data_IF_184569861201
#
_entry.id   IF_184569861201
#
_cell.length_a   1.000
_cell.length_b   1.000
_cell.length_c   1.000
_cell.angle_alpha   90.00
_cell.angle_beta   90.00
_cell.angle_gamma   90.00
#
_symmetry.space_group_name_H-M   'P 1'
#
loop_
_entity.id
_entity.type
_entity.pdbx_description
1 polymer ?
#
# COMPACT_ATOMS: atom_id res chain seq x y z
N UNK A 1 25.36 -3.11 -21.12
CA UNK A 1 24.49 -3.95 -21.52
C UNK A 1 22.93 -3.18 -21.13
N UNK A 2 22.38 -2.54 -22.00
CA UNK A 2 20.81 -1.43 -21.22
C UNK A 2 19.70 -3.01 -21.61
N UNK A 3 19.94 -3.32 -20.41
CA UNK A 3 18.27 -4.08 -20.45
C UNK A 3 17.06 -3.04 -20.66
N UNK A 4 16.55 -3.73 -21.94
CA UNK A 4 15.22 -2.89 -22.36
C UNK A 4 14.23 -3.35 -21.36
N UNK A 5 14.15 -2.17 -20.23
CA UNK A 5 12.88 -2.15 -19.82
C UNK A 5 11.31 -2.48 -20.83
N UNK A 6 11.20 -4.04 -20.14
CA UNK A 6 10.05 -3.76 -21.18
C UNK A 6 8.57 -3.54 -20.68
N UNK A 7 8.22 -2.44 -21.21
CA UNK A 7 6.80 -1.63 -20.95
C UNK A 7 5.66 -2.79 -20.46
N UNK A 8 5.34 -2.81 -19.11
CA UNK A 8 4.06 -4.04 -18.49
C UNK A 8 3.25 -3.37 -19.79
N UNK A 9 2.31 -4.84 -19.66
CA UNK A 9 1.10 -4.72 -20.65
C UNK A 9 0.05 -3.49 -19.92
N UNK A 10 -0.42 -3.56 -18.73
CA UNK A 10 -1.16 -2.89 -18.37
C UNK A 10 -0.88 -1.32 -18.40
N UNK A 11 0.56 -0.95 -18.77
CA UNK A 11 0.42 0.35 -19.39
C UNK A 11 0.52 1.20 -20.45
N UNK A 12 0.34 0.28 -21.66
CA UNK A 12 0.26 -0.01 -22.82
C UNK A 12 -0.55 0.94 -23.24
N UNK A 13 -0.42 1.98 -23.55
CA UNK A 13 -1.41 2.95 -24.59
C UNK A 13 -2.04 1.72 -25.34
N UNK A 14 -3.90 1.79 -26.06
CA UNK A 14 -4.23 1.25 -26.58
C UNK A 14 -4.40 1.96 -27.98
N UNK A 15 -5.00 3.37 -27.06
CA UNK A 15 -5.36 4.43 -28.24
C UNK A 15 -4.01 4.81 -29.06
N UNK A 16 -4.36 5.64 -30.21
CA UNK A 16 -3.09 5.92 -30.93
C UNK A 16 -3.56 7.62 -31.79
N UNK A 17 -4.94 7.66 -31.75
CA UNK A 17 -5.74 8.92 -31.97
C UNK A 17 -5.96 10.06 -30.71
N UNK A 18 -6.25 11.43 -31.22
CA UNK A 18 -6.40 11.88 -30.16
C UNK A 18 -7.64 11.81 -28.96
N UNK A 19 -9.27 11.48 -30.59
CA UNK A 19 -10.05 11.26 -29.96
C UNK A 19 -10.04 9.84 -29.00
N UNK A 20 -9.60 8.96 -29.56
CA UNK A 20 -9.55 7.93 -29.20
C UNK A 20 -8.53 7.82 -27.34
N UNK A 21 -7.80 8.79 -27.06
CA UNK A 21 -6.98 8.90 -26.34
C UNK A 21 -7.89 10.07 -25.57
N UNK A 22 -8.74 10.63 -26.07
CA UNK A 22 -9.96 11.36 -24.81
C UNK A 22 -10.51 10.55 -24.15
N UNK A 23 -11.22 9.95 -25.17
CA UNK A 23 -12.06 8.92 -24.79
C UNK A 23 -12.26 8.11 -23.58
N UNK A 24 -10.77 7.61 -24.03
CA UNK A 24 -10.07 6.44 -22.95
C UNK A 24 -9.68 7.33 -21.43
N UNK A 25 -9.33 8.60 -21.29
CA UNK A 25 -9.24 9.09 -19.99
C UNK A 25 -10.82 9.37 -19.34
N UNK A 26 -11.29 9.61 -20.35
CA UNK A 26 -12.70 9.75 -19.72
C UNK A 26 -13.20 8.48 -19.07
N UNK A 27 -12.90 7.10 -19.73
CA UNK A 27 -14.11 6.23 -19.07
C UNK A 27 -13.35 5.71 -18.26
N UNK A 28 -11.80 5.81 -17.83
CA UNK A 28 -11.27 5.13 -16.74
C UNK A 28 -11.25 6.63 -15.69
N UNK A 29 -11.52 7.58 -15.66
CA UNK A 29 -11.22 8.38 -14.37
C UNK A 29 -12.69 9.19 -14.22
N UNK A 30 -14.06 9.18 -14.52
CA UNK A 30 -14.91 9.96 -14.80
C UNK A 30 -15.91 9.62 -13.64
N UNK A 31 -16.09 10.71 -12.22
CA UNK A 31 -16.73 10.69 -11.32
C UNK A 31 -17.31 12.46 -11.34
N UNK A 32 -18.42 12.22 -10.87
CA UNK A 32 -19.66 13.95 -11.01
C UNK A 32 -18.55 14.97 -10.69
N UNK A 33 -17.69 14.69 -8.99
CA UNK A 33 -17.26 15.23 -8.76
C UNK A 33 -16.41 16.37 -8.98
N UNK A 34 -15.44 15.58 -9.58
CA UNK A 34 -14.11 16.22 -10.00
C UNK A 34 -13.28 15.42 -11.17
N UNK A 35 -13.39 15.73 -12.47
CA UNK A 35 -12.58 15.56 -13.91
C UNK A 35 -12.10 14.60 -14.41
N UNK A 36 -10.71 14.21 -13.40
CA UNK A 36 -9.86 13.26 -13.13
C UNK A 36 -9.92 12.39 -11.33
N UNK A 37 -10.94 11.57 -11.73
CA UNK A 37 -10.51 10.84 -10.51
C UNK A 37 -10.44 9.03 -10.22
N UNK A 38 -9.59 8.61 -9.61
CA UNK A 38 -9.37 6.95 -9.39
C UNK A 38 -10.41 6.22 -8.31
N UNK A 39 -11.18 5.32 -8.08
CA UNK A 39 -11.68 4.76 -6.83
C UNK A 39 -10.32 4.16 -6.18
N UNK A 40 -10.14 4.60 -4.75
CA UNK A 40 -8.91 4.20 -4.26
C UNK A 40 -9.51 3.60 -2.69
N UNK A 41 -11.22 3.53 -2.70
CA UNK A 41 -11.89 2.74 -1.46
C UNK A 41 -11.60 1.14 -1.29
N UNK A 42 -11.10 1.10 0.17
CA UNK A 42 -10.26 0.17 0.57
C UNK A 42 -11.66 -0.53 1.76
N UNK A 43 -12.80 -1.16 1.58
CA UNK A 43 -13.91 -1.18 2.65
C UNK A 43 -13.97 -2.53 3.33
N UNK A 44 -12.87 -3.46 2.39
CA UNK A 44 -12.86 -4.99 2.49
C UNK A 44 -11.44 -5.45 3.01
N UNK A 45 -10.38 -4.56 3.64
CA UNK A 45 -8.82 -4.79 4.19
C UNK A 45 -9.28 -5.65 5.65
N UNK A 46 -8.59 -6.35 5.17
CA UNK A 46 -8.35 -7.81 6.29
C UNK A 46 -7.50 -7.41 7.61
N UNK A 47 -7.94 -6.02 8.10
CA UNK A 47 -6.91 -5.94 9.47
C UNK A 47 -6.53 -6.46 10.58
N UNK A 48 -7.08 -7.87 10.47
CA UNK A 48 -6.77 -8.79 11.70
C UNK A 48 -5.34 -9.09 12.12
N UNK A 49 -4.95 -9.06 13.32
CA UNK A 49 -3.71 -9.15 13.70
C UNK A 49 -2.79 -10.29 13.38
N UNK A 50 -3.84 -11.55 12.84
CA UNK A 50 -3.04 -12.89 11.57
C UNK A 50 -2.88 -12.19 10.50
N UNK A 51 -3.56 -11.24 9.65
CA UNK A 51 -3.00 -10.81 8.47
C UNK A 51 -1.94 -9.53 8.49
N UNK A 52 -1.60 -8.82 9.35
CA UNK A 52 -0.88 -7.53 9.74
C UNK A 52 0.46 -8.82 9.92
N UNK A 53 0.12 -9.64 11.15
CA UNK A 53 1.69 -10.40 10.89
C UNK A 53 2.37 -11.27 9.77
N UNK A 54 1.04 -11.57 8.89
CA UNK A 54 1.59 -11.86 7.95
C UNK A 54 2.43 -11.40 6.90
N UNK A 55 1.96 -10.11 6.61
CA UNK A 55 2.30 -9.05 5.92
C UNK A 55 3.75 -8.68 6.70
N UNK A 56 3.97 -8.57 7.66
CA UNK A 56 5.22 -8.41 8.58
C UNK A 56 6.14 -9.20 7.95
N UNK A 57 5.98 -10.46 8.42
CA UNK A 57 6.74 -11.50 8.12
C UNK A 57 7.41 -11.75 6.96
N UNK A 58 6.80 -11.63 6.02
CA UNK A 58 6.80 -11.38 4.31
C UNK A 58 8.10 -10.26 4.03
N UNK A 59 8.24 -9.83 4.74
CA UNK A 59 9.36 -8.42 4.71
C UNK A 59 10.45 -8.75 5.68
N UNK A 60 10.12 -8.71 6.85
CA UNK A 60 11.23 -8.47 7.84
C UNK A 60 11.62 -9.56 8.34
N UNK A 61 11.26 -10.84 8.12
CA UNK A 61 12.09 -12.34 8.20
C UNK A 61 11.38 -12.79 9.47
N UNK A 62 11.86 -14.24 10.04
CA UNK A 62 11.10 -14.86 10.33
C UNK A 62 11.39 -15.04 12.26
N UNK A 63 13.12 -14.88 12.24
CA UNK A 63 13.12 -15.02 13.80
C UNK A 63 13.00 -13.99 14.75
N UNK A 64 12.16 -14.32 15.55
CA UNK A 64 12.00 -13.57 16.64
C UNK A 64 10.18 -13.35 16.81
N UNK A 65 9.56 -13.17 15.90
CA UNK A 65 8.31 -13.13 15.47
C UNK A 65 7.29 -14.03 15.64
N UNK A 66 8.18 -15.04 16.22
CA UNK A 66 7.12 -16.32 16.40
C UNK A 66 7.31 -16.30 18.14
N UNK A 67 7.82 -15.61 18.76
CA UNK A 67 8.28 -15.40 20.23
C UNK A 67 6.29 -15.32 20.66
N UNK A 68 6.34 -16.61 21.98
CA UNK A 68 5.12 -16.83 22.41
C UNK A 68 4.86 -15.29 23.42
N UNK A 69 5.92 -14.59 24.02
CA UNK A 69 5.63 -13.68 25.25
C UNK A 69 5.83 -12.53 24.42
N UNK A 70 6.20 -12.16 23.53
CA UNK A 70 6.07 -11.18 22.22
C UNK A 70 5.22 -11.20 21.62
N UNK A 71 4.39 -12.15 21.00
CA UNK A 71 3.09 -12.28 20.34
C UNK A 71 1.89 -12.27 21.47
N UNK A 72 1.91 -12.31 22.95
CA UNK A 72 0.95 -12.05 23.78
C UNK A 72 0.81 -10.28 23.85
N UNK A 73 2.33 -9.76 24.13
CA UNK A 73 2.51 -8.49 24.06
C UNK A 73 1.55 -7.53 23.11
N UNK A 74 1.91 -7.99 21.97
CA UNK A 74 1.77 -7.60 20.27
C UNK A 74 0.22 -7.56 20.27
N UNK A 75 -0.27 -8.64 21.01
CA UNK A 75 -1.82 -9.11 20.67
C UNK A 75 -2.68 -8.12 21.57
N UNK A 76 -2.36 -7.83 23.19
CA UNK A 76 -2.53 -6.91 23.82
C UNK A 76 -2.37 -5.08 23.25
N UNK A 77 -1.53 -5.13 22.53
CA UNK A 77 -0.79 -3.51 21.66
C UNK A 77 -2.20 -3.59 20.68
N UNK A 78 -2.30 -4.89 19.95
CA UNK A 78 -3.30 -4.67 19.17
C UNK A 78 -4.50 -4.30 19.12
N UNK A 79 -5.27 -4.91 20.47
CA UNK A 79 -6.18 -4.50 21.49
C UNK A 79 -6.96 -3.12 21.59
N UNK A 80 -5.22 -2.40 21.64
CA UNK A 80 -5.72 -0.77 22.57
C UNK A 80 -5.53 -0.17 21.03
N UNK A 81 -5.37 -0.39 19.69
CA UNK A 81 -4.84 0.29 18.72
C UNK A 81 -5.91 -0.38 17.67
N UNK A 82 -6.53 -1.06 17.83
CA UNK A 82 -7.32 -1.77 16.18
C UNK A 82 -8.71 -0.72 15.68
N UNK A 83 -9.36 -0.19 16.31
CA UNK A 83 -9.54 1.65 15.82
C UNK A 83 -8.99 2.11 15.04
N UNK A 84 -7.36 2.22 15.44
CA UNK A 84 -6.42 3.22 14.51
C UNK A 84 -6.03 2.44 12.79
N UNK A 85 -5.78 1.30 13.16
CA UNK A 85 -5.32 0.54 11.81
C UNK A 85 -5.69 0.87 10.86
N UNK A 86 -6.86 1.40 10.62
CA UNK A 86 -7.55 1.45 8.97
C UNK A 86 -7.35 2.95 9.07
N UNK A 87 -7.39 4.16 9.84
CA UNK A 87 -6.59 5.36 9.36
C UNK A 87 -4.94 5.50 9.24
N UNK A 88 -4.23 4.87 10.39
CA UNK A 88 -2.72 4.34 9.53
C UNK A 88 -2.95 3.84 8.18
N UNK A 89 -2.95 2.68 7.98
CA UNK A 89 -3.20 2.12 6.61
C UNK A 89 -3.69 2.93 5.58
N UNK A 90 -4.53 4.08 5.87
CA UNK A 90 -4.91 4.83 4.64
C UNK A 90 -3.73 5.66 4.23
N UNK A 91 -3.42 6.12 5.53
CA UNK A 91 -2.26 7.56 5.70
C UNK A 91 -0.72 6.93 4.89
N UNK A 92 -0.60 6.01 5.32
CA UNK A 92 0.51 5.36 4.81
C UNK A 92 0.79 5.47 3.10
N UNK A 93 -0.81 4.63 2.71
CA UNK A 93 -0.98 4.72 1.22
C UNK A 93 -0.89 5.70 0.73
N UNK A 94 -1.29 6.76 1.25
CA UNK A 94 -1.58 8.31 0.59
C UNK A 94 -0.13 8.82 0.20
N UNK A 95 1.09 8.57 1.19
CA UNK A 95 2.11 9.15 1.42
C UNK A 95 2.94 9.21 0.17
N UNK A 96 2.78 8.18 -0.63
CA UNK A 96 3.13 7.63 -2.49
C UNK A 96 2.26 8.92 -3.68
N UNK A 97 1.72 9.85 -3.01
CA UNK A 97 0.89 10.96 -3.78
C UNK A 97 0.97 12.54 -3.24
N UNK A 98 1.47 12.31 -1.85
CA UNK A 98 1.36 13.83 -1.18
C UNK A 98 2.88 14.08 -0.77
N UNK A 99 4.06 13.41 -1.28
CA UNK A 99 5.32 14.11 -1.66
C UNK A 99 6.81 14.00 -0.07
N UNK A 100 5.97 13.34 0.86
CA UNK A 100 6.47 12.82 2.06
C UNK A 100 7.74 11.48 1.76
N UNK A 101 7.24 10.56 1.04
CA UNK A 101 8.06 9.73 0.03
C UNK A 101 8.31 8.95 -1.12
N UNK A 102 9.51 9.36 -1.89
CA UNK A 102 9.25 9.12 -3.23
C UNK A 102 8.52 9.82 -4.19
N UNK A 103 9.25 9.93 -5.31
CA UNK A 103 8.35 10.97 -6.59
C UNK A 103 7.68 9.96 -7.23
N UNK A 104 6.77 8.87 -6.85
CA UNK A 104 6.45 7.32 -7.10
C UNK A 104 5.10 7.70 -8.57
N UNK A 105 4.57 8.28 -8.44
CA UNK A 105 3.53 8.95 -9.28
C UNK A 105 3.87 10.16 -9.92
N UNK A 106 5.08 10.65 -9.46
CA UNK A 106 5.41 12.29 -10.25
C UNK A 106 6.46 11.27 -11.23
N UNK A 107 6.58 10.42 -12.17
CA UNK A 107 7.51 9.90 -12.73
C UNK A 107 6.24 8.77 -13.77
N UNK A 108 6.69 8.66 -15.24
CA UNK A 108 6.19 7.71 -15.79
C UNK A 108 7.11 6.49 -15.48
N UNK A 109 6.02 5.16 -15.82
CA UNK A 109 7.30 3.85 -15.81
C UNK A 109 8.16 3.32 -16.94
N UNK A 110 8.21 4.86 -17.75
CA UNK A 110 10.15 5.32 -18.45
C UNK A 110 10.51 5.90 -18.05
N UNK A 111 10.18 6.50 -16.94
CA UNK A 111 11.13 7.48 -16.06
C UNK A 111 11.06 8.92 -16.53
N UNK A 112 10.13 9.33 -17.35
CA UNK A 112 9.68 10.68 -17.94
C UNK A 112 9.06 11.13 -16.03
N UNK A 113 9.74 12.02 -15.94
CA UNK A 113 9.02 12.89 -14.73
C UNK A 113 7.80 13.92 -15.39
N UNK A 114 6.86 14.19 -14.33
CA UNK A 114 5.92 14.49 -14.38
C UNK A 114 5.36 15.62 -13.41
N UNK A 115 5.38 16.86 -13.53
CA UNK A 115 4.34 17.82 -12.74
C UNK A 115 3.38 17.68 -12.81
N UNK A 116 2.57 16.81 -11.47
CA UNK A 116 1.21 16.92 -11.22
C UNK A 116 1.32 16.85 -9.63
N UNK A 117 -0.02 17.46 -9.56
CA UNK A 117 -0.62 17.66 -8.02
C UNK A 117 -1.74 17.12 -8.01
N UNK A 118 -1.67 16.17 -6.92
CA UNK A 118 -3.02 15.24 -6.40
C UNK A 118 -3.75 15.58 -5.42
N UNK A 119 -5.17 15.10 -5.35
CA UNK A 119 -5.82 15.50 -3.71
C UNK A 119 -6.20 14.23 -3.66
N UNK A 120 -7.20 14.08 -2.55
CA UNK A 120 -8.22 13.34 -2.07
C UNK A 120 -9.20 13.87 -1.55
N UNK A 121 -10.64 13.17 -2.16
CA UNK A 121 -11.85 13.84 -2.03
C UNK A 121 -12.67 12.33 -1.34
N UNK A 122 -14.22 12.74 -0.73
CA UNK A 122 -14.79 12.00 0.19
C UNK A 122 -14.68 11.56 1.05
N UNK A 123 -15.86 11.12 1.71
CA UNK A 123 -15.78 10.84 3.26
C UNK A 123 -14.01 9.53 3.18
N UNK A 124 -13.88 10.02 4.10
CA UNK A 124 -12.37 9.03 4.25
C UNK A 124 -11.31 9.20 3.43
N UNK A 125 -10.98 9.89 2.29
CA UNK A 125 -10.44 10.52 1.06
C UNK A 125 -10.55 9.02 0.32
N UNK A 126 -11.68 8.47 0.05
CA UNK A 126 -11.84 7.28 -0.82
C UNK A 126 -11.39 7.15 -2.50
N UNK A 127 -11.26 8.68 -2.67
CA UNK A 127 -11.10 8.94 -4.13
C UNK A 127 -9.83 9.80 -4.28
N UNK A 128 -8.82 9.63 -5.26
CA UNK A 128 -7.35 10.36 -5.67
C UNK A 128 -7.81 10.86 -6.90
N UNK A 129 -7.85 12.08 -6.89
CA UNK A 129 -7.93 13.22 -7.87
C UNK A 129 -7.02 14.02 -8.44
N UNK A 130 -6.53 14.16 -9.85
CA UNK A 130 -5.95 14.98 -10.27
C UNK A 130 -6.14 16.32 -10.40
N UNK A 131 -5.26 17.22 -9.27
CA UNK A 131 -5.83 18.81 -9.25
C UNK A 131 -5.49 19.35 -10.56
N UNK A 132 -3.99 19.31 -10.54
CA UNK A 132 -2.87 19.82 -11.71
C UNK A 132 -2.00 18.79 -12.42
N UNK A 133 -1.57 19.09 -13.68
CA UNK A 133 -1.16 18.13 -14.50
C UNK A 133 -0.31 19.24 -15.80
N UNK A 134 0.90 19.24 -15.68
CA UNK A 134 1.73 19.88 -16.48
C UNK A 134 1.65 21.34 -16.43
N UNK A 135 0.86 21.94 -15.61
CA UNK A 135 0.69 23.33 -15.40
C UNK A 135 -0.87 23.73 -16.10
N UNK A 136 -1.71 22.43 -16.46
CA UNK A 136 -3.27 22.48 -16.39
C UNK A 136 -3.89 22.02 -15.40
N UNK A 137 -4.86 22.80 -14.84
CA UNK A 137 -6.10 22.86 -13.80
C UNK A 137 -6.75 22.28 -13.98
N UNK A 138 -7.62 21.15 -13.55
CA UNK A 138 -8.53 20.37 -13.67
C UNK A 138 -9.85 21.06 -12.50
N UNK A 139 -9.33 21.62 -11.26
CA UNK A 139 -10.22 22.37 -11.06
C UNK A 139 -10.59 23.28 -11.24
N UNK A 140 -12.27 23.94 -11.09
CA UNK A 140 -12.80 24.88 -11.46
C UNK A 140 -12.94 25.26 -13.00
N UNK A 141 -12.80 24.38 -13.74
CA UNK A 141 -12.94 24.44 -15.33
C UNK A 141 -13.89 24.80 -15.78
N UNK A 142 -13.88 25.41 -16.83
CA UNK A 142 -15.09 26.52 -17.79
C UNK A 142 -15.91 26.14 -18.39
N UNK A 143 -15.14 24.61 -18.86
CA UNK A 143 -15.65 24.15 -20.05
C UNK A 143 -15.76 22.46 -20.06
N UNK A 144 -16.51 21.69 -20.68
CA UNK A 144 -16.50 20.06 -20.55
C UNK A 144 -14.80 19.61 -20.53
N UNK A 145 -14.86 18.14 -20.04
CA UNK A 145 -13.38 17.78 -19.31
C UNK A 145 -13.14 16.91 -21.15
N UNK A 146 -14.15 16.64 -22.24
CA UNK A 146 -13.55 16.44 -23.67
C UNK A 146 -13.09 17.37 -24.44
N UNK A 147 -13.50 18.91 -23.89
CA UNK A 147 -13.34 20.16 -24.48
C UNK A 147 -12.03 20.21 -24.27
N UNK A 148 -11.87 20.44 -23.21
CA UNK A 148 -10.36 20.50 -22.28
C UNK A 148 -9.18 19.55 -23.17
N UNK A 149 -9.49 18.39 -22.93
CA UNK A 149 -8.44 16.81 -23.46
C UNK A 149 -8.12 17.72 -24.45
N UNK A 150 -9.37 17.63 -25.63
CA UNK A 150 -9.42 18.11 -27.02
C UNK A 150 -8.08 19.24 -27.47
N UNK A 151 -8.09 19.83 -26.67
CA UNK A 151 -7.45 21.28 -26.77
C UNK A 151 -6.27 21.16 -26.58
N UNK A 152 -5.41 20.37 -25.10
CA UNK A 152 -4.40 19.82 -24.61
C UNK A 152 -3.36 19.85 -25.67
N UNK A 153 -1.94 20.88 -25.11
CA UNK A 153 -0.65 20.07 -26.10
C UNK A 153 -0.64 18.46 -26.17
N UNK A 154 -0.49 17.68 -27.53
CA UNK A 154 -0.52 16.66 -27.94
C UNK A 154 0.48 15.65 -27.07
N UNK A 155 1.97 16.23 -26.58
CA UNK A 155 2.25 15.52 -25.70
C UNK A 155 2.25 15.46 -24.51
N UNK A 156 1.30 16.29 -23.89
CA UNK A 156 0.90 16.62 -22.49
C UNK A 156 -0.47 15.53 -22.70
N UNK A 157 -0.93 15.19 -23.18
CA UNK A 157 -2.46 14.64 -23.51
C UNK A 157 -1.81 12.93 -23.89
N UNK A 158 -0.83 12.61 -24.22
CA UNK A 158 -0.43 11.57 -24.41
C UNK A 158 0.09 11.33 -22.45
N UNK A 159 0.72 12.03 -21.88
CA UNK A 159 1.64 11.46 -20.78
C UNK A 159 0.49 11.27 -19.82
N UNK A 160 -0.60 12.23 -19.83
CA UNK A 160 -1.77 12.33 -18.90
C UNK A 160 -2.51 10.81 -19.41
N UNK A 161 -2.42 10.32 -20.72
CA UNK A 161 -3.38 8.81 -20.83
C UNK A 161 -2.06 8.03 -20.22
N UNK A 162 -0.93 8.66 -20.11
CA UNK A 162 -0.19 7.54 -19.63
C UNK A 162 -0.04 7.07 -18.11
N UNK A 163 -0.04 8.65 -17.76
CA UNK A 163 -0.71 8.71 -16.09
C UNK A 163 -1.63 7.75 -15.62
N UNK A 164 -3.00 8.21 -16.07
CA UNK A 164 -4.09 7.78 -16.46
C UNK A 164 -4.33 6.26 -16.68
N UNK A 165 -3.58 5.33 -17.43
CA UNK A 165 -3.46 4.16 -17.37
C UNK A 165 -2.83 3.64 -15.43
N UNK A 166 -1.40 4.42 -15.29
CA UNK A 166 -1.27 3.71 -14.48
C UNK A 166 -1.40 3.64 -13.49
N UNK A 167 -2.26 5.43 -12.83
CA UNK A 167 -2.97 4.84 -11.86
C UNK A 167 -4.29 3.92 -11.92
N UNK A 168 -4.95 4.30 -12.87
CA UNK A 168 -6.04 3.24 -12.72
C UNK A 168 -5.80 1.92 -12.62
N UNK A 169 -4.57 1.09 -12.87
CA UNK A 169 -4.06 -0.14 -12.65
C UNK A 169 -3.39 -0.37 -11.52
N UNK A 170 -2.86 0.63 -10.77
CA UNK A 170 -2.01 0.49 -9.34
C UNK A 170 -3.22 1.15 -8.47
N UNK A 171 -3.72 1.80 -8.64
CA UNK A 171 -4.94 2.17 -7.75
C UNK A 171 -6.33 1.41 -7.70
N UNK A 172 -6.21 0.03 -8.55
CA UNK A 172 -7.26 -0.73 -8.36
C UNK A 172 -7.66 -1.53 -7.27
N UNK A 173 -8.84 -1.36 -6.80
CA UNK A 173 -9.31 -1.81 -5.47
C UNK A 173 -8.42 -2.97 -4.21
N UNK A 174 -8.13 -3.97 -5.20
CA UNK A 174 -7.40 -5.09 -4.76
C UNK A 174 -5.81 -4.71 -4.44
N UNK A 175 -5.48 -4.15 -5.27
CA UNK A 175 -3.68 -3.46 -5.33
C UNK A 175 -3.96 -2.50 -3.56
N UNK A 176 -4.63 -1.85 -3.91
CA UNK A 176 -5.11 -0.76 -2.54
C UNK A 176 -5.19 -1.12 -1.21
N UNK A 177 -6.09 -2.11 -1.57
CA UNK A 177 -6.11 -3.05 -0.33
C UNK A 177 -5.25 -3.62 0.34
N UNK A 178 -4.25 -4.25 -0.40
CA UNK A 178 -2.97 -4.81 0.07
C UNK A 178 -1.93 -3.75 0.70
N UNK A 179 -2.04 -2.78 0.02
CA UNK A 179 -1.29 -1.53 0.16
C UNK A 179 -1.80 -1.10 1.63
N UNK A 180 -3.18 -0.70 2.00
CA UNK A 180 -3.68 -0.44 3.17
C UNK A 180 -3.26 -1.44 4.37
N UNK A 181 -3.24 -2.97 3.90
CA UNK A 181 -2.84 -3.91 5.00
C UNK A 181 -1.79 -3.87 5.14
N UNK A 182 -0.72 -3.58 4.03
CA UNK A 182 1.11 -3.33 4.08
C UNK A 182 1.03 -2.16 5.39
N UNK A 183 0.14 -0.82 4.94
CA UNK A 183 0.85 0.17 5.32
C UNK A 183 0.68 0.32 7.12
N UNK A 184 -0.87 -0.45 7.16
CA UNK A 184 -0.97 -0.76 8.99
C UNK A 184 -0.53 -1.75 9.22
N UNK A 185 0.03 -2.86 8.41
CA UNK A 185 0.73 -3.89 9.33
C UNK A 185 2.63 -3.22 9.69
N UNK A 186 2.82 -2.32 9.14
CA UNK A 186 4.48 -1.46 8.96
C UNK A 186 4.34 -0.68 9.88
N UNK A 187 2.92 0.63 10.32
CA UNK A 187 3.08 0.93 10.83
C UNK A 187 2.86 0.73 12.64
N UNK A 188 2.14 0.03 12.70
CA UNK A 188 2.00 -1.12 13.70
C UNK A 188 2.72 -1.83 14.41
N UNK A 189 3.46 -2.76 13.28
CA UNK A 189 4.97 -3.37 14.12
C UNK A 189 5.95 -2.47 14.53
N UNK A 190 6.26 -1.71 13.68
CA UNK A 190 7.48 -0.81 13.25
C UNK A 190 7.69 0.42 14.43
N UNK A 191 6.79 0.97 14.50
CA UNK A 191 6.45 1.87 15.21
C UNK A 191 5.20 1.61 16.81
N UNK A 192 4.50 1.15 16.92
CA UNK A 192 3.72 0.66 18.14
C UNK A 192 4.55 -0.49 19.20
N UNK A 193 4.56 -1.37 18.29
CA UNK A 193 5.51 -2.62 18.92
C UNK A 193 7.17 -2.66 19.00
N UNK A 194 7.90 -1.02 18.15
CA UNK A 194 9.46 -1.02 18.64
C UNK A 194 9.76 -1.71 19.44
N UNK A 195 9.35 -1.00 21.11
CA UNK A 195 9.74 -1.62 22.46
C UNK A 195 9.35 -2.98 22.64
N UNK A 196 8.79 -3.45 22.54
CA UNK A 196 8.66 -5.11 22.82
C UNK A 196 9.73 -5.55 22.34
N UNK A 197 10.78 -6.31 23.16
CA UNK A 197 11.96 -6.96 22.87
C UNK A 197 11.55 -8.27 22.16
N UNK A 198 11.91 -8.87 20.70
CA UNK A 198 12.00 -10.21 20.42
C UNK A 198 12.93 -10.83 21.24
N UNK A 199 12.76 -11.89 21.97
CA UNK A 199 13.53 -13.07 22.10
C UNK A 199 13.82 -13.78 21.03
N UNK A 200 15.27 -14.88 20.77
CA UNK A 200 15.38 -15.85 20.32
C UNK A 200 14.65 -17.19 21.04
N UNK A 201 13.31 -17.87 20.23
CA UNK A 201 12.91 -18.65 20.66
C UNK A 201 13.22 -20.18 20.05
N UNK A 202 14.31 -21.00 21.11
CA UNK A 202 14.53 -22.05 21.07
C UNK A 202 12.85 -22.86 21.04
N UNK A 203 12.89 -23.33 19.90
CA UNK A 203 11.45 -24.01 19.38
C UNK A 203 11.84 -25.57 19.91
N UNK A 204 10.83 -25.69 20.65
CA UNK A 204 10.62 -27.40 21.19
C UNK A 204 10.77 -28.49 19.91
N UNK A 205 11.14 -29.53 20.14
CA UNK A 205 11.54 -30.21 19.07
C UNK A 205 9.88 -30.59 18.08
N UNK A 206 9.29 -30.40 18.77
CA UNK A 206 7.77 -31.06 18.09
C UNK A 206 6.82 -30.12 18.10
N UNK A 207 7.57 -28.74 18.50
CA UNK A 207 6.09 -27.55 18.01
C UNK A 207 6.82 -26.78 16.19
N UNK A 208 5.69 -26.53 15.60
CA UNK A 208 6.41 -25.53 14.45
C UNK A 208 5.98 -24.41 14.85
N UNK A 209 6.46 -23.00 14.50
CA UNK A 209 6.26 -22.15 14.36
C UNK A 209 5.06 -21.31 14.43
N UNK A 210 4.16 -22.07 13.31
CA UNK A 210 2.93 -21.89 13.33
C UNK A 210 1.66 -22.33 14.55
N UNK A 211 2.41 -23.32 14.74
CA UNK A 211 1.44 -23.98 16.15
C UNK A 211 1.94 -23.05 17.50
N UNK A 212 3.02 -22.55 17.49
CA UNK A 212 3.17 -21.49 18.64
C UNK A 212 2.35 -20.27 18.14
N UNK A 213 2.39 -20.09 17.39
CA UNK A 213 2.17 -18.51 17.36
C UNK A 213 0.60 -18.39 17.63
N UNK A 214 -0.24 -19.30 16.92
CA UNK A 214 -1.48 -19.48 17.35
C UNK A 214 -1.71 -19.85 18.83
N UNK A 215 -1.05 -20.59 19.43
CA UNK A 215 -1.58 -21.00 21.18
C UNK A 215 -1.32 -19.50 21.73
N UNK A 216 -0.51 -18.72 21.30
CA UNK A 216 0.36 -17.78 21.86
C UNK A 216 -0.72 -16.58 21.57
N UNK A 217 -1.52 -16.25 20.14
CA UNK A 217 -2.20 -15.31 20.33
C UNK A 217 -4.00 -15.74 20.65
N UNK A 218 -4.20 -16.73 20.97
CA UNK A 218 -5.26 -17.41 21.61
C UNK A 218 -5.20 -17.38 22.95
N UNK A 219 -4.35 -16.96 23.93
CA UNK A 219 -3.93 -17.19 25.01
C UNK A 219 -3.44 -18.48 25.89
N UNK A 220 -3.37 -19.40 25.22
CA UNK A 220 -3.33 -21.07 24.90
C UNK A 220 -1.87 -21.20 25.36
N UNK A 221 -0.92 -20.41 25.28
CA UNK A 221 0.32 -20.95 25.30
C UNK A 221 0.67 -20.79 26.90
N UNK A 222 1.00 -21.55 27.41
CA UNK A 222 1.52 -21.74 29.02
C UNK A 222 2.86 -20.38 29.39
N UNK A 223 2.35 -19.10 30.19
CA UNK A 223 3.31 -18.47 30.39
C UNK A 223 4.45 -18.95 30.89
N UNK A 224 4.74 -20.05 31.47
CA UNK A 224 5.80 -20.80 31.63
C UNK A 224 7.16 -20.58 31.47
N UNK A 225 7.86 -20.07 32.63
CA UNK A 225 9.55 -19.73 32.55
C UNK A 225 10.21 -20.74 31.90
N UNK A 226 10.22 -20.24 30.36
CA UNK A 226 11.38 -21.07 29.71
C UNK A 226 12.73 -20.34 30.31
N UNK A 227 13.21 -21.37 31.16
CA UNK A 227 14.41 -21.33 31.70
C UNK A 227 15.61 -21.87 30.11
N UNK A 228 16.24 -21.02 29.74
CA UNK A 228 17.02 -22.29 28.60
C UNK A 228 17.51 -23.38 29.22
N UNK A 229 16.96 -24.14 29.06
CA UNK A 229 17.73 -25.29 29.05
C UNK A 229 19.38 -25.06 28.21
N UNK A 230 20.31 -24.62 28.64
CA UNK A 230 21.75 -24.89 28.47
C UNK A 230 22.24 -26.22 28.59
N UNK A 231 21.94 -26.90 27.37
CA UNK A 231 22.73 -28.22 27.14
C UNK A 231 24.18 -28.08 27.61
N UNK A 232 25.22 -28.24 28.03
CA UNK A 232 26.10 -28.10 27.79
C UNK A 232 26.65 -29.11 27.10
N UNK A 233 26.93 -28.15 25.54
CA UNK A 233 27.99 -28.95 24.33
C UNK A 233 28.46 -29.97 25.04
N UNK A 234 29.02 -31.06 25.30
CA UNK A 234 29.94 -32.19 25.35
C UNK A 234 30.37 -33.26 24.05
N UNK A 235 31.36 -31.76 23.98
CA UNK A 235 32.40 -32.82 23.11
C UNK A 235 33.06 -34.12 23.07
N UNK A 236 32.60 -34.91 22.78
CA UNK A 236 33.40 -36.52 22.44
C UNK A 236 34.16 -36.46 21.47
#
# INVERSE_FOLDING_TARGET
MTTRLFKPPAYRMSARSREEIVQAIMSITTRHDYPLSFNVKVYDADLSLKNLLRHWREYEGKSGTYDPRWLKEVASRYDQHEGSLFEWGLEGARRHFTGDYEDTFQMLWDGTELRVDYGFSGRGGGWLVILEFEGHRFARMQVTLQEYLTEMPWRDLKHLYQLCLMLHHDTAPDKRKSEVEHSAAFDFFANICNDIKQEAVQLDLFDTPEVIAELALSGKYPDDDYTPIVKPFVIN
#
